data_IF_444842178690
#
_entry.id   IF_444842178690
#
_cell.length_a   1.000
_cell.length_b   1.000
_cell.length_c   1.000
_cell.angle_alpha   90.00
_cell.angle_beta   90.00
_cell.angle_gamma   90.00
#
_symmetry.space_group_name_H-M   'P 1'
#
loop_
_entity.id
_entity.type
_entity.pdbx_description
1 polymer ?
#
# COMPACT_ATOMS: atom_id res chain seq x y z
N UNK A 1 22.13 12.27 -49.41
CA UNK A 1 21.08 11.39 -49.30
C UNK A 1 21.27 9.99 -48.35
N UNK A 2 22.67 9.99 -48.31
CA UNK A 2 22.80 8.68 -46.87
C UNK A 2 22.58 8.70 -45.41
N UNK A 3 22.39 10.08 -45.69
CA UNK A 3 21.97 10.26 -44.20
C UNK A 3 20.63 10.65 -44.01
N UNK A 4 20.08 10.44 -44.73
CA UNK A 4 18.70 11.26 -44.36
C UNK A 4 17.69 9.99 -44.07
N UNK A 5 18.44 8.50 -44.79
CA UNK A 5 17.42 7.09 -44.29
C UNK A 5 18.43 6.44 -43.43
N UNK A 6 19.20 6.57 -42.76
CA UNK A 6 19.71 6.46 -41.60
C UNK A 6 18.81 6.96 -40.39
N UNK A 7 18.57 8.25 -40.27
CA UNK A 7 17.46 9.52 -39.71
C UNK A 7 15.99 8.36 -39.59
N UNK A 8 15.43 8.06 -40.64
CA UNK A 8 14.35 7.22 -41.03
C UNK A 8 14.43 5.91 -40.75
N UNK A 9 15.06 5.28 -40.73
CA UNK A 9 15.14 3.96 -39.85
C UNK A 9 15.44 3.61 -38.44
N UNK A 10 16.10 5.56 -37.88
CA UNK A 10 16.63 5.09 -36.37
C UNK A 10 14.59 5.37 -35.76
N UNK A 11 14.02 6.44 -36.60
CA UNK A 11 12.52 7.03 -36.14
C UNK A 11 11.78 5.62 -35.96
N UNK A 12 11.86 4.69 -37.30
CA UNK A 12 11.02 3.45 -37.27
C UNK A 12 11.23 2.29 -36.49
N UNK A 13 12.58 1.85 -36.26
CA UNK A 13 12.84 1.48 -35.31
C UNK A 13 12.57 1.58 -34.15
N UNK A 14 12.41 3.10 -33.33
CA UNK A 14 12.03 3.55 -32.04
C UNK A 14 10.29 3.09 -31.91
N UNK A 15 9.76 3.30 -32.98
CA UNK A 15 8.32 3.02 -32.69
C UNK A 15 7.56 2.10 -33.54
N UNK A 16 8.66 0.83 -33.59
CA UNK A 16 8.52 -0.51 -32.87
C UNK A 16 9.12 -1.29 -31.60
N UNK A 17 9.70 -0.33 -30.93
CA UNK A 17 9.64 -0.51 -30.16
C UNK A 17 8.68 0.05 -28.70
N UNK A 18 8.31 0.14 -29.44
CA UNK A 18 6.32 0.67 -28.31
C UNK A 18 5.98 -0.49 -27.48
N UNK A 19 6.36 -1.40 -26.76
CA UNK A 19 5.97 -2.62 -25.93
C UNK A 19 4.26 -2.08 -26.06
N UNK A 20 3.45 -2.89 -26.28
CA UNK A 20 2.13 -2.39 -25.74
C UNK A 20 2.29 -2.87 -23.92
N UNK A 21 1.39 -1.17 -23.88
CA UNK A 21 1.21 -1.55 -22.02
C UNK A 21 0.17 -1.86 -21.81
N UNK A 22 0.33 -3.58 -22.21
CA UNK A 22 -0.56 -4.34 -20.98
C UNK A 22 -1.19 -3.88 -19.67
N UNK A 23 -2.54 -3.34 -19.30
CA UNK A 23 -3.15 -2.84 -18.49
C UNK A 23 -3.23 -4.25 -17.87
N UNK A 24 -2.66 -4.71 -17.21
CA UNK A 24 -2.70 -5.91 -16.09
C UNK A 24 -3.72 -5.66 -15.45
N UNK A 25 -4.25 -6.71 -14.32
CA UNK A 25 -5.42 -6.80 -13.51
C UNK A 25 -4.51 -6.73 -12.05
N UNK A 26 -4.77 -5.39 -11.41
CA UNK A 26 -3.48 -5.17 -10.20
C UNK A 26 -4.55 -5.18 -9.24
N UNK A 27 -3.59 -5.11 -7.61
CA UNK A 27 -4.06 -4.84 -6.48
C UNK A 27 -3.65 -3.43 -6.02
N UNK A 28 -4.31 -2.51 -5.56
CA UNK A 28 -3.51 -1.47 -4.91
C UNK A 28 -3.87 -1.00 -3.79
N UNK A 29 -2.51 -0.83 -2.89
CA UNK A 29 -1.66 -0.78 -3.13
C UNK A 29 -0.48 -1.76 -3.11
N UNK A 30 0.62 -1.49 -3.98
CA UNK A 30 1.30 -2.85 -4.68
C UNK A 30 2.31 -3.07 -3.17
N UNK A 31 2.48 -2.41 -2.02
CA UNK A 31 2.78 -2.94 -0.44
C UNK A 31 1.45 -2.74 0.34
N UNK A 32 1.84 -2.98 2.07
CA UNK A 32 0.54 -3.27 3.19
C UNK A 32 1.32 -4.00 4.03
N UNK A 33 1.31 -3.02 5.24
CA UNK A 33 2.07 -3.17 6.26
C UNK A 33 1.32 -4.45 6.85
N UNK A 34 2.37 -5.27 7.22
CA UNK A 34 2.46 -6.87 7.89
C UNK A 34 1.41 -6.37 9.26
N UNK A 35 0.30 -7.04 9.76
CA UNK A 35 -0.30 -6.97 10.83
C UNK A 35 -1.36 -5.75 10.72
N UNK A 36 -1.28 -4.99 10.06
CA UNK A 36 -2.53 -4.03 9.72
C UNK A 36 -3.80 -4.15 9.20
N UNK A 37 -5.00 -3.64 9.51
CA UNK A 37 -6.15 -3.83 8.90
C UNK A 37 -5.94 -2.19 7.38
N UNK A 38 -5.93 -2.49 6.48
CA UNK A 38 -5.52 -1.85 5.15
C UNK A 38 -6.57 -2.35 3.97
N UNK A 39 -7.01 -1.11 3.56
CA UNK A 39 -7.39 -1.43 2.54
C UNK A 39 -7.11 -1.22 0.91
N UNK A 40 -7.09 -1.79 -0.10
CA UNK A 40 -7.12 -2.24 -1.09
C UNK A 40 -8.51 -2.05 -2.85
N UNK A 41 -7.77 -1.94 -3.99
CA UNK A 41 -8.68 -2.43 -4.50
C UNK A 41 -7.87 -2.90 -5.80
N UNK A 42 -9.07 -3.47 -6.17
CA UNK A 42 -8.90 -4.47 -7.23
C UNK A 42 -9.12 -3.76 -8.86
N UNK A 43 -8.03 -3.36 -9.55
CA UNK A 43 -7.97 -2.23 -11.04
C UNK A 43 -8.33 -3.11 -11.99
N UNK A 44 -9.25 -3.44 -12.28
CA UNK A 44 -9.83 -4.43 -13.80
C UNK A 44 -9.31 -3.01 -15.03
N UNK A 45 -8.55 -3.19 -15.86
CA UNK A 45 -8.46 -2.65 -17.22
C UNK A 45 -9.59 -3.81 -18.31
N UNK A 46 -10.05 -2.65 -19.16
CA UNK A 46 -10.41 -2.87 -20.19
C UNK A 46 -9.72 -2.92 -21.50
N UNK A 47 -8.68 -3.40 -22.15
CA UNK A 47 -8.04 -3.01 -23.23
C UNK A 47 -8.34 -3.58 -24.74
N UNK A 48 -9.67 -4.42 -24.29
CA UNK A 48 -10.20 -4.80 -25.88
C UNK A 48 -11.03 -3.97 -26.40
N UNK A 49 -10.76 -3.46 -27.94
CA UNK A 49 -11.55 -2.66 -28.50
C UNK A 49 -12.94 -2.96 -28.96
N UNK A 50 -13.63 -4.18 -28.99
CA UNK A 50 -14.65 -4.59 -29.17
C UNK A 50 -15.33 -5.53 -28.21
N UNK A 51 -15.19 -5.66 -27.48
CA UNK A 51 -15.79 -6.74 -25.69
C UNK A 51 -15.61 -5.60 -24.73
N UNK A 52 -16.67 -5.46 -24.15
CA UNK A 52 -17.20 -5.25 -22.63
C UNK A 52 -16.48 -6.09 -21.49
N UNK A 53 -15.85 -5.83 -20.58
CA UNK A 53 -15.66 -6.84 -19.43
C UNK A 53 -16.63 -7.05 -18.38
N UNK A 54 -17.63 -8.28 -18.60
CA UNK A 54 -18.86 -8.63 -17.56
C UNK A 54 -18.80 -9.20 -16.50
N UNK A 55 -17.91 -9.99 -16.06
CA UNK A 55 -17.14 -10.81 -14.98
C UNK A 55 -15.89 -10.66 -14.46
N UNK A 56 -15.68 -10.64 -13.34
CA UNK A 56 -14.48 -10.80 -13.15
C UNK A 56 -14.38 -11.60 -11.54
N UNK A 57 -13.78 -12.58 -11.38
CA UNK A 57 -13.11 -13.34 -10.08
C UNK A 57 -12.13 -13.29 -10.16
N UNK A 58 -11.73 -13.43 -8.40
CA UNK A 58 -10.73 -13.19 -8.05
C UNK A 58 -10.28 -14.10 -6.77
N UNK A 59 -9.06 -15.18 -6.82
CA UNK A 59 -8.97 -16.26 -5.81
C UNK A 59 -8.08 -15.42 -4.43
N UNK A 60 -8.42 -14.88 -3.31
CA UNK A 60 -7.76 -14.52 -2.00
C UNK A 60 -7.03 -15.18 -1.74
N UNK A 61 -6.24 -14.61 -1.24
CA UNK A 61 -5.11 -15.16 0.05
C UNK A 61 -5.71 -15.62 0.94
N UNK A 62 -4.96 -16.46 2.35
CA UNK A 62 -5.62 -16.25 3.55
C UNK A 62 -6.20 -15.08 4.26
N UNK A 63 -6.62 -14.23 4.10
CA UNK A 63 -6.86 -12.95 4.90
C UNK A 63 -8.00 -13.07 5.93
N UNK A 64 -7.72 -12.73 7.11
CA UNK A 64 -8.65 -11.96 8.01
C UNK A 64 -9.71 -10.89 7.53
N UNK A 65 -10.94 -10.71 8.29
CA UNK A 65 -11.69 -9.77 8.66
C UNK A 65 -11.89 -8.99 7.39
N UNK A 66 -12.18 -9.51 6.55
CA UNK A 66 -12.20 -9.00 4.88
C UNK A 66 -13.52 -8.85 4.90
N UNK A 67 -13.93 -7.78 4.20
CA UNK A 67 -15.27 -6.72 3.90
C UNK A 67 -15.08 -6.01 2.15
N UNK A 68 -16.14 -5.66 1.78
CA UNK A 68 -15.98 -5.55 0.14
C UNK A 68 -17.11 -4.00 -0.22
N UNK A 69 -16.50 -3.09 -0.70
CA UNK A 69 -16.91 -2.05 -1.00
C UNK A 69 -18.21 -3.15 -1.75
N UNK A 70 -19.60 -2.14 -1.95
CA UNK A 70 -20.20 -2.14 -2.82
C UNK A 70 -20.06 -1.63 -4.19
N UNK A 71 -20.40 -1.96 -5.39
CA UNK A 71 -20.04 -1.47 -6.59
C UNK A 71 -21.04 -1.34 -7.05
N UNK A 72 -21.49 0.07 -7.75
CA UNK A 72 -22.71 -0.06 -8.48
C UNK A 72 -22.93 -0.79 -9.84
N UNK A 73 -23.84 -1.32 -9.75
CA UNK A 73 -24.30 -2.12 -11.04
C UNK A 73 -23.59 -3.64 -10.96
N UNK A 74 -22.79 -3.92 -9.86
CA UNK A 74 -22.42 -5.00 -9.89
C UNK A 74 -22.71 -5.51 -8.95
N UNK A 75 -23.15 -7.22 -9.23
CA UNK A 75 -23.37 -8.44 -8.50
C UNK A 75 -21.84 -8.41 -8.00
N UNK A 76 -21.90 -8.48 -6.33
CA UNK A 76 -20.81 -9.57 -5.65
C UNK A 76 -21.50 -10.90 -5.22
N UNK A 77 -20.52 -12.00 -5.60
CA UNK A 77 -20.91 -13.33 -4.44
C UNK A 77 -19.30 -13.40 -4.39
N UNK A 78 -19.44 -14.19 -2.80
CA UNK A 78 -18.55 -14.48 -1.95
C UNK A 78 -18.65 -16.23 -2.24
N UNK A 79 -17.30 -16.47 -2.43
CA UNK A 79 -17.45 -18.10 -1.64
C UNK A 79 -15.91 -18.15 -0.84
N UNK A 80 -16.39 -19.01 0.66
CA UNK A 80 -15.91 -19.09 1.54
C UNK A 80 -14.86 -20.91 1.38
N UNK A 81 -13.89 -20.69 1.61
CA UNK A 81 -12.59 -21.72 2.02
C UNK A 81 -11.95 -21.92 3.21
N UNK A 82 -12.16 -23.52 3.50
CA UNK A 82 -11.84 -23.91 4.80
C UNK A 82 -10.21 -24.03 4.72
N UNK A 83 -9.69 -24.04 5.52
CA UNK A 83 -7.87 -24.13 5.71
C UNK A 83 -8.04 -24.92 6.18
N UNK A 84 -7.13 -26.30 5.82
CA UNK A 84 -6.17 -27.36 6.63
C UNK A 84 -5.58 -27.06 7.93
N UNK A 85 -4.96 -26.08 8.00
CA UNK A 85 -3.76 -25.43 8.75
C UNK A 85 -4.50 -23.96 9.25
N UNK A 86 -5.32 -23.91 10.30
CA UNK A 86 -5.91 -22.28 10.85
C UNK A 86 -4.98 -21.67 10.40
N UNK A 87 -4.81 -20.24 10.11
CA UNK A 87 -3.98 -18.91 10.49
C UNK A 87 -4.41 -18.50 12.04
N UNK A 88 -3.22 -17.99 12.46
CA UNK A 88 -3.72 -17.16 13.84
C UNK A 88 -4.33 -15.36 13.99
N UNK A 89 -5.21 -15.40 14.04
CA UNK A 89 -5.50 -14.04 14.01
C UNK A 89 -6.46 -13.45 15.49
N UNK A 90 -5.23 -12.68 16.75
CA UNK A 90 -4.75 -12.28 18.03
C UNK A 90 -5.38 -13.19 18.89
N UNK A 91 -4.56 -14.38 18.37
CA UNK A 91 -4.73 -15.91 19.43
C UNK A 91 -5.26 -16.74 19.02
N UNK A 92 -6.53 -16.62 18.34
CA UNK A 92 -7.65 -17.36 17.85
C UNK A 92 -7.08 -18.12 16.56
N UNK A 93 -7.42 -19.44 16.26
CA UNK A 93 -7.56 -19.94 15.09
C UNK A 93 -8.94 -19.53 14.16
N UNK A 94 -8.36 -19.41 12.98
CA UNK A 94 -9.52 -19.10 12.23
C UNK A 94 -9.15 -20.11 10.99
N UNK A 95 -10.02 -21.00 10.91
CA UNK A 95 -10.33 -22.05 9.42
C UNK A 95 -11.09 -21.31 8.62
N UNK A 96 -12.44 -20.16 8.16
CA UNK A 96 -13.06 -20.56 7.35
C UNK A 96 -12.46 -19.15 7.12
N UNK A 97 -11.99 -18.85 5.45
CA UNK A 97 -12.10 -17.42 4.89
C UNK A 97 -12.20 -17.38 3.43
N UNK A 98 -11.90 -16.55 3.59
CA UNK A 98 -12.49 -15.76 1.92
C UNK A 98 -11.86 -16.64 0.65
N UNK A 99 -12.76 -17.62 0.39
CA UNK A 99 -11.70 -18.41 -0.92
C UNK A 99 -11.51 -17.62 -2.44
N UNK A 100 -12.84 -16.96 -3.05
CA UNK A 100 -12.59 -16.31 -4.01
C UNK A 100 -14.23 -15.32 -4.10
N UNK A 101 -14.21 -14.54 -4.81
CA UNK A 101 -14.83 -13.28 -4.99
C UNK A 101 -15.49 -12.68 -6.56
N UNK A 102 -16.41 -12.99 -7.13
CA UNK A 102 -16.94 -13.06 -8.12
C UNK A 102 -17.94 -11.67 -8.20
N UNK A 103 -17.51 -10.71 -9.24
CA UNK A 103 -18.33 -9.30 -9.67
C UNK A 103 -18.84 -9.89 -10.64
N UNK A 104 -20.26 -9.57 -11.30
CA UNK A 104 -20.65 -9.79 -12.18
C UNK A 104 -22.28 -8.96 -12.48
N UNK A 105 -22.66 -8.84 -14.30
CA UNK A 105 -23.73 -8.12 -14.13
C UNK A 105 -24.11 -7.11 -14.60
N UNK A 106 -22.25 -6.08 -14.36
CA UNK A 106 -21.96 -4.69 -15.16
C UNK A 106 -21.15 -4.49 -16.22
N UNK A 107 -21.06 -3.99 -16.51
CA UNK A 107 -19.91 -4.04 -17.60
C UNK A 107 -18.91 -2.59 -17.20
N UNK A 108 -17.66 -2.84 -17.86
CA UNK A 108 -16.58 -2.16 -18.04
C UNK A 108 -15.87 -2.02 -19.51
N UNK A 109 -16.29 -0.71 -20.28
CA UNK A 109 -16.34 -0.45 -21.33
C UNK A 109 -14.86 -0.65 -21.94
N UNK A 110 -14.64 -1.48 -23.13
CA UNK A 110 -13.24 -0.46 -24.38
C UNK A 110 -12.68 0.68 -23.70
N UNK A 111 -11.65 0.42 -23.18
CA UNK A 111 -10.55 1.99 -23.02
C UNK A 111 -10.98 2.11 -21.41
N UNK A 112 -11.96 1.73 -21.19
CA UNK A 112 -12.36 1.89 -19.33
C UNK A 112 -11.54 1.17 -18.30
N UNK A 113 -11.67 1.32 -17.33
CA UNK A 113 -11.44 0.24 -15.92
C UNK A 113 -12.04 0.50 -14.60
N UNK A 114 -12.45 -0.47 -14.21
CA UNK A 114 -13.33 -0.33 -12.46
C UNK A 114 -12.46 -0.58 -11.53
N UNK A 115 -12.60 -0.17 -10.24
CA UNK A 115 -11.86 -0.73 -9.37
C UNK A 115 -13.18 -1.23 -8.07
N UNK A 116 -12.23 -2.32 -7.76
CA UNK A 116 -13.72 -3.35 -6.42
C UNK A 116 -12.53 -3.01 -5.34
N UNK A 117 -13.16 -2.29 -4.63
CA UNK A 117 -12.43 -1.89 -2.93
C UNK A 117 -12.97 -3.31 -2.20
N UNK A 118 -11.77 -3.31 -1.58
CA UNK A 118 -11.98 -4.47 -0.04
C UNK A 118 -10.96 -3.54 1.31
N UNK A 119 -11.28 -4.58 2.24
CA UNK A 119 -9.80 -4.26 3.35
C UNK A 119 -9.94 -5.54 4.04
N UNK A 120 -9.12 -5.54 4.37
CA UNK A 120 -8.72 -7.04 5.23
C UNK A 120 -7.95 -6.66 6.22
N UNK A 121 -7.39 -7.55 7.12
CA UNK A 121 -6.20 -7.41 8.25
C UNK A 121 -5.12 -8.36 7.07
N UNK A 122 -4.07 -7.37 7.24
CA UNK A 122 -2.76 -8.14 6.68
C UNK A 122 -1.83 -9.44 7.07
N UNK A 123 -1.59 -10.66 6.85
CA UNK A 123 -0.83 -11.35 7.60
C UNK A 123 0.90 -11.06 7.96
N UNK A 124 0.51 -11.33 9.19
CA UNK A 124 2.18 -11.12 9.92
C UNK A 124 3.58 -12.12 9.14
N UNK A 125 2.84 -13.58 8.79
CA UNK A 125 3.87 -14.08 8.73
C UNK A 125 3.77 -14.55 7.24
N UNK A 126 3.32 -14.10 6.03
CA UNK A 126 3.46 -13.74 4.81
C UNK A 126 4.26 -12.67 3.99
N UNK A 127 5.20 -12.54 3.19
CA UNK A 127 5.99 -11.46 2.63
C UNK A 127 5.37 -10.90 1.54
N UNK A 128 4.45 -11.66 0.70
CA UNK A 128 3.74 -11.29 -0.53
C UNK A 128 2.21 -12.21 -0.43
N UNK A 129 0.63 -11.33 -0.71
CA UNK A 129 -0.37 -11.33 -1.02
C UNK A 129 -0.15 -11.83 -2.91
N UNK A 130 -0.97 -12.58 -3.20
CA UNK A 130 -1.34 -13.22 -4.34
C UNK A 130 -2.54 -13.52 -4.64
N UNK A 131 -3.38 -12.24 -5.81
CA UNK A 131 -4.86 -12.68 -5.82
C UNK A 131 -4.86 -12.81 -7.92
N UNK A 132 -4.81 -14.02 -7.64
CA UNK A 132 -5.33 -14.74 -9.12
C UNK A 132 -6.81 -14.21 -9.37
N UNK A 133 -6.46 -13.98 -10.97
CA UNK A 133 -7.77 -12.98 -11.23
C UNK A 133 -8.63 -13.86 -12.78
N UNK A 134 -9.35 -14.00 -12.93
CA UNK A 134 -9.90 -14.11 -14.46
C UNK A 134 -11.32 -13.08 -14.83
N UNK A 135 -10.33 -12.67 -15.74
CA UNK A 135 -11.42 -11.24 -16.22
C UNK A 135 -12.19 -12.01 -17.85
N UNK A 136 -13.69 -12.03 -17.62
CA UNK A 136 -14.75 -12.48 -18.85
C UNK A 136 -15.27 -11.35 -19.64
N UNK A 137 -15.17 -11.15 -20.66
CA UNK A 137 -15.80 -10.57 -21.76
C UNK A 137 -16.99 -11.18 -22.53
N UNK A 138 -17.68 -10.10 -22.81
CA UNK A 138 -18.65 -9.99 -23.75
C UNK A 138 -18.79 -11.14 -24.81
N UNK A 139 -17.52 -11.32 -25.21
CA UNK A 139 -17.11 -12.27 -26.47
C UNK A 139 -17.33 -13.40 -26.00
N UNK A 140 -17.18 -13.63 -24.46
CA UNK A 140 -17.12 -15.06 -23.89
C UNK A 140 -15.68 -15.68 -23.81
N UNK A 141 -14.60 -15.01 -24.23
CA UNK A 141 -13.32 -14.98 -23.84
C UNK A 141 -12.75 -14.60 -22.32
N UNK A 142 -12.03 -15.43 -21.85
CA UNK A 142 -11.37 -15.41 -20.32
C UNK A 142 -10.45 -14.91 -20.67
N UNK A 143 -9.44 -13.90 -20.34
CA UNK A 143 -7.91 -14.08 -19.89
C UNK A 143 -8.11 -14.47 -17.98
N UNK A 144 -6.86 -15.06 -18.03
CA UNK A 144 -6.17 -15.47 -16.95
C UNK A 144 -5.17 -15.37 -16.01
N UNK A 145 -5.27 -14.05 -15.43
CA UNK A 145 -4.13 -13.48 -14.95
C UNK A 145 -4.13 -14.18 -13.96
N UNK A 146 -3.00 -15.10 -14.02
CA UNK A 146 -2.75 -16.07 -12.97
C UNK A 146 -1.23 -16.65 -12.81
N UNK A 147 -0.14 -15.87 -13.98
CA UNK A 147 0.81 -16.20 -14.23
C UNK A 147 1.86 -15.97 -12.88
N UNK A 148 3.36 -16.20 -13.08
CA UNK A 148 4.06 -15.70 -12.58
C UNK A 148 4.58 -13.86 -12.75
N UNK A 149 5.42 -13.24 -12.02
CA UNK A 149 5.38 -12.00 -12.26
C UNK A 149 6.10 -11.29 -13.74
N UNK A 150 6.53 -12.49 -14.49
CA UNK A 150 7.31 -12.29 -15.62
C UNK A 150 6.38 -13.00 -17.06
N UNK A 151 5.21 -13.23 -16.16
CA UNK A 151 3.89 -13.67 -17.27
C UNK A 151 3.56 -12.30 -18.03
N UNK A 152 2.94 -12.87 -19.56
CA UNK A 152 2.18 -12.10 -20.63
C UNK A 152 0.89 -11.41 -19.35
N UNK A 153 0.31 -12.49 -18.38
CA UNK A 153 -1.02 -12.33 -17.60
C UNK A 153 -0.23 -13.01 -16.60
N UNK A 154 0.62 -11.52 -15.40
CA UNK A 154 0.79 -12.19 -14.51
C UNK A 154 -0.47 -12.53 -13.20
N UNK A 155 -0.37 -13.33 -12.05
CA UNK A 155 -1.30 -12.65 -10.74
C UNK A 155 -1.11 -11.80 -9.96
N UNK A 156 -2.00 -10.52 -9.90
CA UNK A 156 -1.70 -9.53 -9.44
C UNK A 156 -1.42 -10.01 -7.63
N UNK A 157 -0.45 -8.77 -7.31
CA UNK A 157 0.53 -9.42 -6.19
C UNK A 157 0.85 -7.67 -5.24
N UNK A 158 0.82 -8.13 -3.62
CA UNK A 158 0.75 -6.90 -2.89
C UNK A 158 1.85 -7.43 -1.66
N UNK A 159 3.04 -7.03 -1.83
CA UNK A 159 4.05 -7.12 -0.84
C UNK A 159 4.11 -6.66 0.45
N UNK A 160 3.96 -7.72 1.09
CA UNK A 160 3.78 -7.47 2.87
C UNK A 160 5.35 -6.83 3.53
N UNK A 161 4.85 -5.62 4.02
CA UNK A 161 6.70 -4.75 4.50
C UNK A 161 6.08 -4.73 6.03
N UNK A 162 7.04 -5.57 6.68
CA UNK A 162 6.95 -5.27 8.03
C UNK A 162 7.86 -3.85 8.62
N UNK A 163 6.52 -2.42 9.30
CA UNK A 163 7.17 -1.47 9.28
C UNK A 163 8.16 -1.29 10.16
N UNK A 164 9.00 -1.11 9.61
CA UNK A 164 10.61 -1.21 10.17
C UNK A 164 10.54 -0.81 11.38
N UNK A 165 11.33 -1.76 11.95
CA UNK A 165 11.84 -1.32 13.67
C UNK A 165 13.18 -0.13 13.24
N UNK A 166 13.71 -0.61 11.87
CA UNK A 166 15.25 0.48 11.94
C UNK A 166 14.66 1.75 11.73
N UNK A 167 13.36 2.49 11.39
CA UNK A 167 12.94 3.71 11.06
C UNK A 167 12.91 4.19 12.70
N UNK A 168 11.61 3.22 13.54
CA UNK A 168 11.51 3.40 15.13
C UNK A 168 12.83 3.76 15.64
N UNK A 169 13.38 2.10 15.66
CA UNK A 169 14.87 2.70 16.12
C UNK A 169 15.92 3.73 16.18
N UNK A 170 16.18 4.44 14.59
CA UNK A 170 16.62 5.60 14.49
C UNK A 170 16.12 7.06 15.20
N UNK A 171 14.23 6.76 15.24
CA UNK A 171 13.75 7.83 15.93
C UNK A 171 14.03 7.58 17.27
N UNK A 172 13.89 6.54 18.01
CA UNK A 172 14.55 6.67 19.13
C UNK A 172 15.84 7.02 19.68
N UNK A 173 16.41 6.10 18.75
CA UNK A 173 18.25 6.71 18.78
C UNK A 173 18.31 8.36 18.73
N UNK A 174 17.39 8.85 17.80
CA UNK A 174 17.87 10.41 17.61
C UNK A 174 17.21 11.14 19.00
N UNK A 175 16.15 10.77 19.62
CA UNK A 175 15.29 11.13 20.68
C UNK A 175 16.37 10.61 21.89
N UNK A 176 16.94 9.59 22.22
CA UNK A 176 17.53 9.75 23.42
C UNK A 176 18.93 10.40 23.39
N UNK A 177 19.50 10.54 21.72
CA UNK A 177 20.83 11.80 21.68
C UNK A 177 21.03 12.95 21.92
N UNK A 178 18.98 13.07 21.68
CA UNK A 178 18.64 14.84 22.06
C UNK A 178 18.30 14.84 23.85
N UNK A 179 17.81 13.82 23.96
CA UNK A 179 17.87 13.85 25.94
C UNK A 179 19.30 13.91 26.49
N UNK A 180 20.17 13.23 25.58
CA UNK A 180 21.78 13.24 26.03
C UNK A 180 22.57 14.77 26.23
N UNK A 181 22.18 15.36 25.10
CA UNK A 181 22.22 16.62 24.74
C UNK A 181 21.99 17.74 25.50
N UNK A 182 20.96 17.57 26.18
CA UNK A 182 19.96 18.25 26.69
C UNK A 182 20.85 18.22 28.47
N UNK A 183 20.44 17.05 28.83
CA UNK A 183 21.17 16.80 30.23
C UNK A 183 22.74 17.28 29.74
N UNK A 184 23.59 17.05 28.55
CA UNK A 184 25.10 17.68 29.18
C UNK A 184 25.25 19.26 28.81
N UNK A 185 23.80 19.94 28.19
CA UNK A 185 23.28 21.06 28.34
C UNK A 185 23.37 21.98 29.70
N UNK A 186 22.61 21.35 30.04
CA UNK A 186 21.91 21.28 31.68
C UNK A 186 22.93 21.50 32.88
N UNK A 187 23.43 20.29 32.77
CA UNK A 187 25.05 20.01 33.48
C UNK A 187 26.18 21.33 33.29
N UNK A 188 26.54 21.40 31.98
CA UNK A 188 27.21 22.77 31.58
C UNK A 188 26.68 24.03 31.98
N UNK A 189 25.58 24.12 32.31
CA UNK A 189 24.95 25.58 32.92
C UNK A 189 24.69 25.58 34.24
N UNK A 190 25.37 24.65 34.78
CA UNK A 190 25.16 24.34 36.16
C UNK A 190 26.43 24.73 37.39
N UNK A 191 27.94 24.77 36.48
CA UNK A 191 28.59 25.08 36.74
C UNK A 191 29.58 26.41 37.06
N UNK A 192 28.38 27.53 36.72
CA UNK A 192 28.99 28.95 36.64
C UNK A 192 27.97 30.08 37.61
N UNK A 193 28.38 30.21 38.74
CA UNK A 193 27.83 31.23 39.37
C UNK A 193 27.31 30.80 40.34
N UNK A 194 27.91 31.05 41.68
CA UNK A 194 27.56 31.47 43.07
C UNK A 194 26.75 32.90 42.97
N UNK A 195 25.44 32.50 43.52
CA UNK A 195 24.48 33.66 43.79
C UNK A 195 25.31 35.32 43.59
N UNK A 196 25.11 36.25 42.87
CA UNK A 196 25.55 37.74 42.87
C UNK A 196 24.14 38.54 42.25
N UNK A 197 23.21 38.82 42.57
CA UNK A 197 21.96 39.89 43.03
C UNK A 197 21.90 40.10 41.40
N UNK A 198 20.52 40.46 40.97
CA UNK A 198 20.14 41.24 39.97
C UNK A 198 20.08 40.37 38.38
N UNK A 199 18.81 40.11 38.18
CA UNK A 199 17.44 40.70 36.81
C UNK A 199 18.53 39.70 35.69
N UNK A 200 16.84 39.41 35.28
CA UNK A 200 16.57 38.84 33.24
C UNK A 200 16.73 37.09 33.22
N UNK A 201 17.93 36.57 33.79
CA UNK A 201 18.49 34.88 32.91
C UNK A 201 17.09 34.11 33.10
N UNK A 202 16.31 34.44 34.39
CA UNK A 202 14.82 33.29 34.10
C UNK A 202 14.17 33.15 33.49
N UNK A 203 13.89 34.61 32.30
CA UNK A 203 13.05 35.37 31.04
C UNK A 203 13.35 34.00 30.31
N UNK A 204 14.32 33.84 29.87
CA UNK A 204 15.01 33.34 28.49
C UNK A 204 14.79 31.87 28.85
N UNK A 205 15.07 30.66 29.99
CA UNK A 205 14.43 29.56 29.97
C UNK A 205 13.50 29.04 29.86
N UNK A 206 12.73 29.85 30.64
CA UNK A 206 11.05 29.81 30.12
C UNK A 206 10.52 29.74 28.99
N UNK A 207 11.34 30.55 27.97
CA UNK A 207 10.52 30.77 26.87
C UNK A 207 10.98 29.92 25.94
N UNK A 208 12.12 29.41 26.22
CA UNK A 208 12.98 27.56 25.29
C UNK A 208 12.09 26.32 25.84
N UNK A 209 11.68 26.36 26.98
CA UNK A 209 10.98 25.76 27.50
C UNK A 209 9.16 25.71 26.74
N UNK A 210 8.93 26.57 26.65
CA UNK A 210 7.82 27.11 26.31
C UNK A 210 7.58 26.45 24.76
N UNK A 211 8.27 27.25 24.01
CA UNK A 211 8.65 26.86 22.44
C UNK A 211 8.82 25.42 22.20
N UNK A 212 9.26 24.28 23.28
CA UNK A 212 9.78 22.84 22.87
C UNK A 212 8.21 22.24 23.43
N UNK A 213 7.44 22.89 24.22
CA UNK A 213 6.31 22.34 24.68
C UNK A 213 5.21 22.43 23.24
N UNK A 214 5.10 23.72 22.54
CA UNK A 214 4.83 24.02 21.65
C UNK A 214 4.81 23.20 20.13
N UNK A 215 5.91 23.11 20.07
CA UNK A 215 6.48 22.06 18.63
C UNK A 215 5.81 20.82 19.12
N UNK A 216 6.01 20.19 20.12
CA UNK A 216 5.67 18.68 20.72
C UNK A 216 3.99 18.74 20.26
N UNK A 217 3.69 19.65 20.99
CA UNK A 217 1.65 19.86 20.78
C UNK A 217 1.50 19.92 19.00
N UNK A 218 2.21 20.48 18.41
CA UNK A 218 1.81 21.05 17.14
C UNK A 218 2.47 19.24 16.01
N UNK A 219 3.27 18.86 16.53
CA UNK A 219 3.79 17.64 16.06
C UNK A 219 2.52 16.78 16.47
N UNK A 220 1.74 16.53 17.58
CA UNK A 220 1.30 15.69 18.08
C UNK A 220 -0.65 15.82 17.92
N UNK A 221 -0.33 17.10 17.36
CA UNK A 221 -2.01 18.10 16.31
C UNK A 221 -1.87 17.30 14.82
N UNK A 222 -0.40 17.12 14.65
CA UNK A 222 -0.62 16.92 13.38
C UNK A 222 -0.21 15.43 12.63
N UNK A 223 -0.09 14.34 13.76
CA UNK A 223 -0.22 12.79 13.89
C UNK A 223 -2.21 12.80 13.62
N UNK A 224 -3.30 13.41 14.51
CA UNK A 224 -4.06 13.09 14.52
C UNK A 224 -5.24 13.56 13.57
N UNK A 225 -4.27 14.14 12.09
CA UNK A 225 -5.47 14.87 11.15
C UNK A 225 -4.91 13.82 10.01
N UNK A 226 -3.73 12.95 9.93
CA UNK A 226 -3.44 11.85 9.01
C UNK A 226 -3.90 10.64 9.41
#
# INVERSE_FOLDING_TARGET
>A
MRRLGMIGALALALLLAASPAWAHVTVQPEEAPAGAFFAFVVRVPNEREDASTTKVEVEFPPLAFVSFQDVEGWKRTVEMRTLEDPIDVFGEPVSEVVGSVTWSGGEIQPGEFLEFGFSARVPEDQDELVFPALQTYSSGEVVRWIGPPDADEPAARVAVVTLGGEEEQGQLATLADLDRRVQELEAASGESGSPSDGGSTGTVLSWVAIGLALVALAVSLLRRRA
#
